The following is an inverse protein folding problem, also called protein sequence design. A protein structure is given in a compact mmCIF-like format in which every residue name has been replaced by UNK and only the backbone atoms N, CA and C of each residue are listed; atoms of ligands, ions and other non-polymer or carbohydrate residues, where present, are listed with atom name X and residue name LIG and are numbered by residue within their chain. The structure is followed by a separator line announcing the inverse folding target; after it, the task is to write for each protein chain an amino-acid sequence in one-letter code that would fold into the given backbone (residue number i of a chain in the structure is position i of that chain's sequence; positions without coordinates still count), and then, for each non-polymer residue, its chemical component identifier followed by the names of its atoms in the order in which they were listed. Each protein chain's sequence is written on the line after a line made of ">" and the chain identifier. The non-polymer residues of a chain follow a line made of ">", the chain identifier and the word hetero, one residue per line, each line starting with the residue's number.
data_IF_498767566634
#
_entry.id   IF_498767566634
#
_cell.length_a   1.000
_cell.length_b   1.000
_cell.length_c   1.000
_cell.angle_alpha   90.00
_cell.angle_beta   90.00
_cell.angle_gamma   90.00
#
_symmetry.space_group_name_H-M   'P 1'
#
loop_
_entity.id
_entity.type
_entity.pdbx_description
1 polymer ?
#
# COMPACT_ATOMS: atom_id res chain seq x y z
N UNK A 1 -3.12 -9.64 -0.94
CA UNK A 1 -1.72 -10.13 -1.18
C UNK A 1 -1.26 -8.97 0.31
N UNK A 2 -0.55 -9.45 1.33
CA UNK A 2 0.07 -8.83 2.27
C UNK A 2 0.91 -8.12 2.45
N UNK A 3 2.10 -8.51 2.17
CA UNK A 3 3.69 -7.91 1.54
C UNK A 3 3.10 -7.99 -0.07
N UNK A 4 3.57 -6.72 -0.19
CA UNK A 4 3.96 -5.85 -1.47
C UNK A 4 5.19 -5.49 -2.09
N UNK A 5 6.25 -5.89 -1.16
CA UNK A 5 7.46 -6.01 -1.47
C UNK A 5 8.27 -6.43 -2.83
N UNK A 6 7.44 -8.09 -3.24
CA UNK A 6 7.45 -8.63 -4.24
C UNK A 6 6.78 -7.31 -5.80
N UNK A 7 5.33 -6.86 -5.47
CA UNK A 7 5.33 -6.71 -6.43
C UNK A 7 5.85 -5.27 -6.86
N UNK A 8 6.70 -4.06 -5.97
CA UNK A 8 6.91 -2.95 -5.95
C UNK A 8 8.16 -3.44 -6.95
N UNK A 9 8.98 -4.69 -6.29
CA UNK A 9 10.25 -4.45 -6.88
C UNK A 9 9.72 -4.91 -8.64
N UNK A 10 8.82 -5.92 -8.68
CA UNK A 10 8.38 -6.41 -10.26
C UNK A 10 8.13 -5.01 -11.20
N UNK A 11 7.61 -3.92 -10.37
CA UNK A 11 6.75 -2.87 -11.13
C UNK A 11 8.08 -1.94 -11.59
N UNK A 12 9.18 -1.64 -10.82
CA UNK A 12 10.12 -1.12 -11.38
C UNK A 12 10.95 -1.58 -12.12
N UNK A 13 11.22 -2.93 -11.94
CA UNK A 13 12.16 -3.79 -13.05
C UNK A 13 11.07 -3.67 -14.62
N UNK A 14 9.97 -3.68 -14.48
CA UNK A 14 9.33 -3.59 -15.80
C UNK A 14 8.98 -1.37 -16.49
N UNK A 15 8.98 -1.16 -15.54
CA UNK A 15 8.50 0.48 -16.18
C UNK A 15 10.16 0.86 -16.72
N UNK A 16 10.16 1.39 -17.42
CA UNK A 16 10.55 2.61 -18.09
C UNK A 16 11.30 3.96 -17.12
N UNK A 17 12.32 4.19 -17.02
CA UNK A 17 12.79 5.11 -16.39
C UNK A 17 11.72 6.58 -16.88
N UNK A 18 11.15 7.13 -15.60
CA UNK A 18 10.04 8.30 -15.75
C UNK A 18 8.31 7.47 -16.07
N UNK A 19 7.94 5.69 -15.84
CA UNK A 19 6.88 5.36 -15.97
C UNK A 19 6.48 5.22 -14.46
N UNK A 20 4.78 5.00 -14.91
CA UNK A 20 3.39 5.43 -13.59
C UNK A 20 3.40 4.18 -13.08
N UNK A 21 3.29 3.67 -12.20
CA UNK A 21 2.32 3.08 -11.59
C UNK A 21 1.50 3.18 -10.71
N UNK A 22 0.28 3.09 -10.98
CA UNK A 22 -0.79 3.49 -10.38
C UNK A 22 -1.49 2.15 -9.74
N UNK A 23 -1.93 2.29 -8.23
CA UNK A 23 -2.81 1.30 -7.80
C UNK A 23 -3.75 1.82 -6.80
N UNK A 24 -4.51 1.00 -6.50
CA UNK A 24 -5.38 1.09 -5.12
C UNK A 24 -5.54 -0.17 -4.36
N UNK A 25 -5.46 0.48 -3.21
CA UNK A 25 -5.49 -0.82 -1.90
C UNK A 25 -6.58 -0.75 -0.69
N UNK A 26 -6.95 -1.74 0.00
CA UNK A 26 -7.72 -1.36 1.13
C UNK A 26 -6.60 -0.55 2.05
N UNK A 27 -7.15 0.53 3.15
CA UNK A 27 -6.68 1.43 4.09
C UNK A 27 -6.82 0.69 5.35
N UNK A 28 -5.85 0.49 6.12
CA UNK A 28 -5.98 0.74 7.68
C UNK A 28 -6.66 1.68 8.45
N UNK A 29 -7.66 1.58 8.86
CA UNK A 29 -8.42 2.54 9.33
C UNK A 29 -7.79 2.68 10.95
N UNK A 30 -7.52 3.38 11.49
CA UNK A 30 -6.64 3.28 13.12
C UNK A 30 -8.26 3.97 13.53
N UNK A 31 -9.44 4.29 13.08
CA UNK A 31 -10.65 4.60 13.90
C UNK A 31 -11.20 3.67 14.54
N UNK A 32 -11.09 2.60 14.31
CA UNK A 32 -11.99 1.37 14.70
C UNK A 32 -10.65 -0.10 15.34
N UNK A 33 -9.45 -0.15 14.66
CA UNK A 33 -8.69 -2.03 14.99
C UNK A 33 -7.72 -1.42 15.16
N UNK A 34 -6.78 -1.13 16.63
CA UNK A 34 -5.63 -1.39 17.06
C UNK A 34 -4.83 -3.17 17.09
N UNK A 35 -5.47 -3.68 16.29
CA UNK A 35 -5.56 -4.86 17.10
C UNK A 35 -4.93 -5.78 15.90
N UNK A 36 -4.12 -6.43 15.88
CA UNK A 36 -3.62 -7.22 14.74
C UNK A 36 -3.19 -6.77 13.73
N UNK A 37 -2.39 -5.73 13.74
CA UNK A 37 -1.17 -5.49 12.64
C UNK A 37 -0.29 -6.70 12.88
N UNK A 38 0.12 -6.82 11.45
CA UNK A 38 1.48 -7.99 11.54
C UNK A 38 3.04 -7.36 12.06
N UNK A 39 3.26 -7.24 12.93
CA UNK A 39 4.73 -7.36 13.17
C UNK A 39 5.68 -7.72 12.55
N UNK A 40 6.15 -7.62 11.85
CA UNK A 40 7.03 -8.29 10.87
C UNK A 40 8.15 -8.27 11.61
N UNK A 41 8.68 -9.36 12.06
CA UNK A 41 9.82 -9.27 13.12
C UNK A 41 11.15 -9.53 12.42
N UNK A 42 11.07 -8.20 11.43
CA UNK A 42 12.45 -8.04 10.31
C UNK A 42 12.19 -6.79 10.73
N UNK A 43 13.67 -6.42 11.06
CA UNK A 43 14.03 -4.66 11.55
C UNK A 43 14.33 -3.57 10.65
N UNK A 44 13.90 -3.74 9.53
CA UNK A 44 13.55 -3.00 7.77
C UNK A 44 12.32 -2.31 7.44
N UNK A 45 11.35 -2.66 7.86
CA UNK A 45 9.60 -2.62 7.50
C UNK A 45 8.99 -1.54 8.70
N UNK A 46 8.27 -0.81 8.65
CA UNK A 46 7.47 -0.21 9.53
C UNK A 46 6.67 -0.74 10.49
N UNK A 47 6.71 -0.54 11.50
CA UNK A 47 5.65 -1.45 12.34
C UNK A 47 3.84 -1.92 11.93
N UNK A 48 3.66 -1.03 11.24
CA UNK A 48 2.44 -1.19 10.98
C UNK A 48 2.07 -1.22 9.38
N UNK A 49 2.79 -2.04 8.77
CA UNK A 49 2.90 -2.36 7.10
C UNK A 49 1.68 -2.76 6.98
N UNK A 50 0.81 -4.05 7.32
CA UNK A 50 -0.43 -4.62 6.72
C UNK A 50 -0.88 -5.67 7.77
N UNK A 51 -2.35 -5.76 7.36
CA UNK A 51 -3.07 -6.67 8.17
C UNK A 51 -4.33 -7.31 7.58
N UNK A 52 -4.27 -8.44 7.63
CA UNK A 52 -5.71 -9.21 6.69
C UNK A 52 -7.17 -8.77 7.75
N UNK A 53 -8.11 -8.29 6.96
CA UNK A 53 -9.02 -8.02 7.52
C UNK A 53 -10.12 -9.30 7.93
N UNK A 54 -11.23 -8.83 8.35
CA UNK A 54 -12.43 -9.81 8.51
C UNK A 54 -12.67 -10.31 7.26
N UNK A 55 -12.91 -9.53 6.27
CA UNK A 55 -13.21 -9.36 5.34
C UNK A 55 -12.19 -10.38 4.18
N UNK A 56 -11.26 -11.11 4.65
CA UNK A 56 -10.63 -11.90 3.98
C UNK A 56 -9.55 -11.56 3.07
N UNK A 57 -9.33 -9.74 3.31
CA UNK A 57 -8.59 -9.29 2.12
C UNK A 57 -7.33 -8.30 3.41
N UNK A 58 -6.43 -7.43 2.43
CA UNK A 58 -5.35 -7.28 3.27
C UNK A 58 -5.48 -5.48 2.84
N UNK A 59 -5.64 -4.91 3.97
CA UNK A 59 -5.21 -3.71 4.56
C UNK A 59 -3.66 -3.21 4.61
N UNK A 60 -3.50 -2.29 3.81
CA UNK A 60 -1.65 -1.07 3.92
C UNK A 60 -2.20 0.08 4.77
N UNK A 61 -0.95 -0.01 5.38
CA UNK A 61 -0.60 1.68 5.99
C UNK A 61 -0.17 2.56 4.93
N UNK A 62 -0.24 3.91 4.73
CA UNK A 62 0.40 4.51 3.77
C UNK A 62 1.82 4.85 4.03
N UNK A 63 1.98 4.24 5.38
CA UNK A 63 3.77 4.42 5.74
C UNK A 63 4.30 3.53 5.22
N UNK A 64 3.56 2.16 5.52
CA UNK A 64 4.20 0.83 4.16
C UNK A 64 4.19 1.13 2.89
N UNK A 65 3.33 1.77 2.08
CA UNK A 65 3.12 2.01 0.79
C UNK A 65 4.24 3.06 0.34
N UNK A 66 4.44 3.93 1.34
CA UNK A 66 5.61 5.28 0.68
C UNK A 66 6.91 4.49 1.36
N UNK A 67 6.83 3.57 1.76
CA UNK A 67 8.56 2.95 2.31
C UNK A 67 9.02 2.26 1.56
N UNK A 68 7.98 1.48 0.86
CA UNK A 68 8.17 0.48 -0.02
C UNK A 68 8.24 1.58 -1.77
N UNK A 69 7.77 2.09 -2.03
CA UNK A 69 7.91 3.67 -3.19
C UNK A 69 9.48 3.49 -2.92
N UNK A 70 9.31 4.64 -2.29
CA UNK A 70 11.41 4.77 -1.95
C UNK A 70 12.33 3.93 -1.63
N UNK A 71 11.80 2.30 -0.78
CA UNK A 71 13.00 1.54 -1.06
C UNK A 71 13.21 1.03 -2.57
N UNK A 72 12.39 1.02 -3.26
CA UNK A 72 11.91 0.53 -5.12
C UNK A 72 12.13 1.29 -5.84
N UNK A 73 12.87 2.59 -5.70
CA UNK A 73 13.09 3.90 -6.44
C UNK A 73 11.86 4.29 -6.99
N UNK A 74 10.93 4.47 -6.54
CA UNK A 74 9.99 5.20 -7.23
C UNK A 74 9.56 6.40 -6.36
N UNK A 75 8.94 7.56 -6.55
CA UNK A 75 8.11 8.58 -6.54
C UNK A 75 6.91 8.55 -6.21
N UNK A 76 6.14 8.76 -5.22
CA UNK A 76 4.86 8.90 -4.82
C UNK A 76 4.47 10.28 -5.22
N UNK A 77 3.81 10.72 -6.14
CA UNK A 77 3.39 11.62 -6.74
C UNK A 77 1.45 12.14 -6.74
N UNK A 78 0.61 10.90 -6.44
CA UNK A 78 -0.19 10.92 -5.83
C UNK A 78 -0.89 10.24 -4.50
N UNK A 79 -1.16 10.38 -3.87
CA UNK A 79 -2.32 10.12 -2.86
C UNK A 79 -3.62 10.32 -2.43
N UNK A 80 -4.44 9.69 -2.69
CA UNK A 80 -5.81 10.07 -1.71
C UNK A 80 -6.19 8.75 -1.08
N UNK A 81 -6.92 9.29 -0.59
CA UNK A 81 -7.88 8.42 0.62
C UNK A 81 -9.09 8.44 -0.52
N UNK A 82 -10.06 7.21 -0.61
CA UNK A 82 -11.20 6.61 -1.49
C UNK A 82 -12.08 6.00 -1.19
N UNK A 83 -13.27 5.62 -1.27
CA UNK A 83 -13.94 4.82 -1.14
C UNK A 83 -14.35 3.83 -2.33
N UNK A 84 -13.39 2.76 -2.57
CA UNK A 84 -13.02 1.94 -3.63
C UNK A 84 -14.58 1.05 -4.22
N UNK A 85 -15.71 1.02 -2.89
CA UNK A 85 -16.59 0.16 -3.07
C UNK A 85 -17.24 0.11 -2.07
N UNK A 86 -18.43 -0.25 -1.94
CA UNK A 86 -19.41 -0.26 -0.87
C UNK A 86 -19.53 -2.08 -0.51
N UNK A 87 -19.58 -2.92 0.28
CA UNK A 87 -19.85 -3.68 0.86
C UNK A 87 -21.10 -4.25 1.59
N UNK A 88 -21.89 -4.82 1.01
CA UNK A 88 -23.20 -5.05 1.83
C UNK A 88 -23.84 -3.51 2.41
N UNK A 89 -23.62 -2.64 1.55
CA UNK A 89 -23.66 -1.18 1.34
C UNK A 89 -22.82 -0.43 2.91
N UNK A 90 -21.71 -0.79 3.45
CA UNK A 90 -20.99 -0.37 3.90
C UNK A 90 -19.88 0.39 3.27
N UNK A 91 -18.97 1.63 3.39
CA UNK A 91 -18.47 2.13 2.40
C UNK A 91 -16.83 1.22 2.93
N UNK A 92 -16.13 0.96 1.96
CA UNK A 92 -14.54 0.31 2.59
C UNK A 92 -13.35 1.04 2.24
N UNK A 93 -13.00 1.17 3.43
CA UNK A 93 -11.67 2.73 3.61
C UNK A 93 -11.02 1.92 2.45
N UNK A 94 -10.68 2.30 1.51
CA UNK A 94 -9.58 2.77 0.51
C UNK A 94 -8.51 3.91 0.65
N UNK A 95 -7.35 3.49 -0.54
CA UNK A 95 -6.40 4.64 -0.84
C UNK A 95 -5.87 4.36 -2.56
N UNK A 96 -5.87 5.29 -2.90
CA UNK A 96 -5.62 5.18 -4.42
C UNK A 96 -3.89 6.14 -4.42
N UNK A 97 -2.90 5.56 -4.79
CA UNK A 97 -1.66 5.88 -5.36
C UNK A 97 -1.35 6.18 -6.54
N UNK A 98 -0.56 6.90 -7.30
CA UNK A 98 0.51 7.48 -8.77
C UNK A 98 1.84 7.70 -8.08
N UNK A 99 2.60 6.45 -8.72
CA UNK A 99 3.91 6.54 -8.30
C UNK A 99 4.61 6.56 -10.04
N UNK A 100 5.94 7.79 -9.85
CA UNK A 100 6.49 7.37 -10.97
C UNK A 100 8.12 6.68 -10.54
N UNK A 101 8.49 5.94 -11.26
CA UNK A 101 9.59 5.10 -11.40
C UNK A 101 10.87 6.62 -11.24
N UNK A 102 11.68 6.50 -10.42
CA UNK A 102 12.92 7.62 -10.71
C UNK A 102 13.73 7.85 -12.04
N UNK A 103 13.68 8.58 -12.91
CA UNK A 103 14.74 9.22 -13.92
C UNK A 103 16.16 8.62 -13.13
N UNK A 104 17.05 8.26 -13.68
CA UNK A 104 18.24 7.91 -13.66
C UNK A 104 19.04 8.70 -14.12
#
# INVERSE_FOLDING_TARGET
>A
MGDLEPVFKRANEALEPKGWFAFSSERIDTNHEAEGLSETSSSVAPAASWKLQTSGRFAHSKEYLEWLAESYGMEVRLYRKIVPRLENGVEVPGQILVLQKRGT
#
